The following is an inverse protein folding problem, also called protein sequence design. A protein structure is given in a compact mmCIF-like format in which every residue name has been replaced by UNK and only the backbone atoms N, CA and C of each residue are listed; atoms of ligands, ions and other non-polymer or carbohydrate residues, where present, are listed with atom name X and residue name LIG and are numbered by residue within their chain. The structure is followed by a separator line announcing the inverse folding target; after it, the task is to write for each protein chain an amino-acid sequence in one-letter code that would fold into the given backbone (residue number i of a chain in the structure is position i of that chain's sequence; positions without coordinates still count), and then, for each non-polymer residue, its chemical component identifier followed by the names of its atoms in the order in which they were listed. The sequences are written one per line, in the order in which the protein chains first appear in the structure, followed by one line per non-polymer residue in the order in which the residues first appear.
data_IF_343437793325
#
_entry.id   IF_343437793325
#
_cell.length_a   1.000
_cell.length_b   1.000
_cell.length_c   1.000
_cell.angle_alpha   90.00
_cell.angle_beta   90.00
_cell.angle_gamma   90.00
#
_symmetry.space_group_name_H-M   'P 1'
#
loop_
_entity.id
_entity.type
_entity.pdbx_description
1 polymer ?
#
# COMPACT_ATOMS: atom_id res chain seq x y z
N UNK A 1 -9.79 4.58 18.73
CA UNK A 1 -8.86 3.71 19.60
C UNK A 1 -7.45 3.60 19.42
N UNK A 2 -6.31 4.37 19.58
CA UNK A 2 -4.45 4.50 19.69
C UNK A 2 -4.20 3.08 19.95
N UNK A 3 -3.99 2.01 18.84
CA UNK A 3 -2.84 0.98 18.83
C UNK A 3 -1.19 1.71 19.08
N UNK A 4 -1.20 1.77 20.42
CA UNK A 4 0.61 1.90 20.64
C UNK A 4 0.43 0.17 20.96
N UNK A 5 1.12 -0.25 19.84
CA UNK A 5 2.00 -1.61 20.24
C UNK A 5 2.99 -1.75 20.55
N UNK A 6 3.62 -2.22 22.02
CA UNK A 6 5.24 -1.98 22.33
C UNK A 6 6.05 -2.94 21.49
N UNK A 7 7.21 -2.51 21.34
CA UNK A 7 8.19 -3.38 20.94
C UNK A 7 9.01 -4.06 21.51
N UNK A 8 8.71 -4.80 22.44
CA UNK A 8 9.57 -6.19 23.58
C UNK A 8 8.76 -6.80 23.48
N UNK A 9 8.87 -7.85 22.75
CA UNK A 9 9.55 -9.34 22.49
C UNK A 9 8.77 -10.22 21.29
N UNK A 10 9.66 -10.53 20.29
CA UNK A 10 9.51 -11.84 19.49
C UNK A 10 9.33 -11.27 18.21
N UNK A 11 10.05 -11.84 16.90
CA UNK A 11 9.32 -12.14 15.86
C UNK A 11 7.90 -12.40 15.55
N UNK A 12 6.81 -12.06 14.88
CA UNK A 12 5.19 -12.15 15.07
C UNK A 12 5.12 -11.42 14.36
N UNK A 13 5.30 -10.96 12.68
CA UNK A 13 4.17 -10.45 11.72
C UNK A 13 4.17 -11.10 10.64
N UNK A 14 3.37 -12.33 11.17
CA UNK A 14 2.22 -12.45 9.96
C UNK A 14 1.40 -11.24 9.77
N UNK A 15 1.47 -10.67 8.64
CA UNK A 15 0.38 -10.46 7.67
C UNK A 15 -0.65 -11.25 8.29
N UNK A 16 -1.97 -11.23 8.64
CA UNK A 16 -3.18 -11.90 8.68
C UNK A 16 -3.49 -13.26 7.47
N UNK A 17 -2.98 -12.87 6.40
CA UNK A 17 -2.29 -13.88 5.38
C UNK A 17 -1.10 -14.59 5.21
N UNK A 18 -1.40 -15.65 4.70
CA UNK A 18 0.25 -16.41 4.79
C UNK A 18 0.06 -16.27 2.86
N UNK A 19 1.72 -15.80 3.16
CA UNK A 19 2.55 -15.64 1.83
C UNK A 19 2.99 -16.68 1.44
N UNK A 20 2.40 -16.60 0.31
CA UNK A 20 2.64 -18.12 -0.89
C UNK A 20 4.33 -18.62 -1.00
N UNK A 21 5.15 -18.14 -0.89
CA UNK A 21 6.13 -18.20 -0.45
C UNK A 21 6.91 -18.95 0.63
N UNK A 22 6.31 -18.59 1.88
CA UNK A 22 6.04 -19.14 2.99
C UNK A 22 5.61 -20.72 3.21
N UNK A 23 3.77 -21.14 2.34
CA UNK A 23 3.45 -21.98 2.28
C UNK A 23 4.09 -23.22 1.52
N UNK A 24 4.63 -22.45 0.46
CA UNK A 24 5.83 -22.98 -0.41
C UNK A 24 7.08 -24.05 0.11
N UNK A 25 7.58 -22.68 0.91
CA UNK A 25 8.73 -23.22 2.06
C UNK A 25 8.34 -24.15 3.03
N UNK A 26 7.30 -23.99 3.79
CA UNK A 26 7.15 -24.66 4.57
C UNK A 26 6.95 -26.07 4.09
N UNK A 27 5.89 -26.14 2.73
CA UNK A 27 6.49 -27.91 2.25
C UNK A 27 7.61 -28.42 2.10
N UNK A 28 8.16 -27.52 1.62
CA UNK A 28 10.25 -27.93 1.18
C UNK A 28 10.39 -28.10 2.38
N UNK A 29 10.38 -27.36 3.36
CA UNK A 29 11.03 -27.79 4.69
C UNK A 29 10.34 -28.90 5.47
N UNK A 30 9.36 -29.53 5.61
CA UNK A 30 8.50 -30.45 5.85
C UNK A 30 9.23 -31.68 5.21
N UNK A 31 8.84 -31.93 4.01
CA UNK A 31 9.72 -33.33 2.90
C UNK A 31 11.22 -33.13 2.98
N UNK A 32 11.48 -32.17 2.98
CA UNK A 32 12.89 -32.11 3.42
C UNK A 32 13.35 -33.00 4.19
N UNK A 33 12.63 -32.90 5.22
CA UNK A 33 12.75 -33.15 6.80
C UNK A 33 12.67 -34.80 6.52
N UNK A 34 11.64 -34.79 6.05
CA UNK A 34 10.89 -36.43 6.10
C UNK A 34 11.98 -37.42 4.69
N UNK A 35 12.38 -37.05 4.07
CA UNK A 35 13.80 -37.54 3.03
C UNK A 35 14.77 -38.28 3.53
N UNK A 36 14.84 -37.85 4.71
CA UNK A 36 15.79 -37.72 5.68
C UNK A 36 17.18 -37.22 5.43
N UNK A 37 18.46 -36.72 6.12
CA UNK A 37 19.86 -36.25 6.06
C UNK A 37 20.16 -37.18 5.22
N UNK A 38 20.53 -38.44 5.16
CA UNK A 38 21.39 -38.77 3.67
C UNK A 38 20.86 -38.28 2.30
N UNK A 39 19.85 -38.01 2.05
CA UNK A 39 18.89 -37.67 0.87
C UNK A 39 19.43 -36.12 0.14
N UNK A 40 20.13 -35.82 -1.09
CA UNK A 40 20.62 -35.05 -1.21
C UNK A 40 19.67 -34.23 -1.26
N UNK A 41 18.73 -34.42 -2.27
CA UNK A 41 17.63 -33.63 -2.45
C UNK A 41 16.72 -33.39 -1.42
N UNK A 42 16.66 -34.05 -0.42
CA UNK A 42 15.38 -33.40 0.90
C UNK A 42 16.95 -32.25 1.68
N UNK A 43 18.16 -32.48 1.62
CA UNK A 43 18.81 -30.90 1.83
C UNK A 43 18.93 -29.76 1.29
N UNK A 44 18.35 -30.28 -0.32
CA UNK A 44 18.56 -29.54 -1.38
C UNK A 44 17.06 -28.90 -1.19
N UNK A 45 16.15 -29.53 -1.20
CA UNK A 45 14.44 -29.03 -0.80
C UNK A 45 14.80 -27.97 0.84
N UNK A 46 15.43 -28.57 1.74
CA UNK A 46 15.41 -27.55 2.90
C UNK A 46 16.06 -26.36 2.72
N UNK A 47 17.10 -26.57 2.25
CA UNK A 47 17.71 -25.19 1.69
C UNK A 47 17.33 -24.42 0.92
N UNK A 48 16.13 -24.79 -0.17
CA UNK A 48 15.10 -23.66 -0.90
C UNK A 48 14.08 -22.96 -0.05
N UNK A 49 13.50 -24.47 1.09
CA UNK A 49 12.51 -23.76 1.66
C UNK A 49 12.69 -23.16 2.73
N UNK A 50 14.54 -22.76 3.28
CA UNK A 50 14.47 -21.76 4.17
C UNK A 50 14.71 -20.44 2.92
N UNK A 51 15.19 -20.08 2.11
CA UNK A 51 15.26 -19.08 1.32
C UNK A 51 13.74 -18.24 1.11
N UNK A 52 12.99 -19.62 0.66
CA UNK A 52 11.54 -19.33 0.20
C UNK A 52 10.99 -18.17 1.70
N UNK A 53 10.81 -19.19 2.79
CA UNK A 53 10.72 -18.46 4.04
C UNK A 53 11.42 -17.01 4.80
N UNK A 54 12.78 -16.83 4.01
CA UNK A 54 13.16 -15.48 3.99
C UNK A 54 12.43 -14.14 2.86
N UNK A 55 12.50 -15.04 1.59
CA UNK A 55 11.32 -13.56 0.76
C UNK A 55 10.22 -13.95 1.20
N UNK A 56 9.49 -14.51 1.96
CA UNK A 56 8.14 -14.21 2.53
C UNK A 56 8.39 -13.73 3.37
N UNK A 57 9.45 -13.43 4.73
CA UNK A 57 9.32 -12.40 5.47
C UNK A 57 9.98 -10.94 4.91
N UNK A 58 10.40 -10.95 3.66
CA UNK A 58 10.41 -9.73 2.82
C UNK A 58 9.27 -9.36 2.24
N UNK A 59 8.46 -10.11 1.86
CA UNK A 59 7.13 -9.89 1.41
C UNK A 59 6.32 -9.20 2.16
N UNK A 60 5.90 -9.85 3.54
CA UNK A 60 5.50 -8.89 5.04
C UNK A 60 6.14 -7.74 5.43
N UNK A 61 7.29 -7.57 4.85
CA UNK A 61 8.01 -6.50 5.13
C UNK A 61 7.52 -5.55 4.15
N UNK A 62 7.32 -5.62 3.23
CA UNK A 62 6.68 -4.73 2.07
C UNK A 62 5.30 -4.53 1.97
N UNK A 63 4.67 -5.33 2.38
CA UNK A 63 3.10 -4.96 2.94
C UNK A 63 2.78 -4.45 4.01
N UNK A 64 3.87 -4.44 4.89
CA UNK A 64 3.87 -3.47 6.02
C UNK A 64 4.11 -2.05 5.78
N UNK A 65 5.60 -2.03 4.90
CA UNK A 65 5.54 -0.70 4.69
C UNK A 65 4.88 0.11 3.46
N UNK A 66 3.81 -0.26 2.82
CA UNK A 66 2.99 -0.08 1.57
C UNK A 66 2.00 0.29 2.57
N UNK A 67 1.10 -0.27 3.08
CA UNK A 67 0.65 -0.42 3.99
C UNK A 67 0.43 1.06 4.64
N UNK A 68 1.54 1.36 5.41
CA UNK A 68 1.52 2.32 6.57
C UNK A 68 1.65 3.64 5.81
N UNK A 69 3.22 3.37 4.39
CA UNK A 69 3.06 4.57 3.52
C UNK A 69 2.60 5.35 2.98
N UNK A 70 1.75 4.52 1.74
CA UNK A 70 1.42 4.79 0.55
C UNK A 70 -0.24 4.43 0.39
N UNK A 71 -0.62 3.52 0.86
CA UNK A 71 -2.30 3.34 1.29
C UNK A 71 -2.96 3.74 2.27
N UNK A 72 -2.53 3.88 3.63
CA UNK A 72 -3.15 4.71 4.91
C UNK A 72 -3.12 5.80 4.51
N UNK A 73 -2.24 6.79 3.98
CA UNK A 73 -2.37 8.26 3.69
C UNK A 73 -2.93 8.25 2.79
N UNK A 74 -3.32 7.70 1.84
CA UNK A 74 -4.25 7.71 0.26
C UNK A 74 -5.63 7.28 0.91
N UNK A 75 -5.63 6.75 1.73
CA UNK A 75 -7.11 6.53 2.31
C UNK A 75 -7.91 7.62 3.21
N UNK A 76 -7.02 8.01 3.99
CA UNK A 76 -6.80 9.90 4.64
C UNK A 76 -7.64 10.63 4.30
N UNK A 77 -6.63 10.77 3.15
CA UNK A 77 -6.73 11.97 2.07
C UNK A 77 -8.30 11.28 1.68
N UNK A 78 -8.60 10.77 0.62
CA UNK A 78 -10.04 10.46 0.26
C UNK A 78 -10.85 10.58 1.28
N UNK A 79 -10.66 10.31 2.40
CA UNK A 79 -11.49 10.19 3.90
C UNK A 79 -11.84 11.74 4.45
N UNK A 80 -11.10 12.41 4.11
CA UNK A 80 -10.96 14.26 5.02
C UNK A 80 -11.32 14.93 3.73
N UNK A 81 -10.29 15.78 2.97
CA UNK A 81 -10.29 16.53 2.29
C UNK A 81 -10.97 16.71 1.14
N UNK A 82 -10.54 15.17 0.29
CA UNK A 82 -12.20 14.71 -1.04
C UNK A 82 -13.25 14.53 -0.61
N UNK A 83 -13.57 14.38 0.49
CA UNK A 83 -15.05 14.41 0.80
C UNK A 83 -15.47 15.10 1.66
N UNK A 84 -15.01 16.59 2.16
CA UNK A 84 -14.89 17.51 2.50
C UNK A 84 -14.83 18.90 1.71
N UNK A 85 -14.41 18.64 0.32
CA UNK A 85 -14.47 19.41 -1.32
C UNK A 85 -15.75 18.79 -1.74
N UNK A 86 -16.40 17.69 -1.58
CA UNK A 86 -17.36 17.16 -2.27
C UNK A 86 -18.31 17.18 -1.52
N UNK A 87 -18.60 17.55 -0.58
CA UNK A 87 -19.73 18.34 0.28
C UNK A 87 -19.58 19.64 0.31
N UNK A 88 -18.73 20.69 0.23
CA UNK A 88 -18.40 22.26 -0.04
C UNK A 88 -19.46 22.41 -1.51
N UNK A 89 -18.63 21.28 -2.65
CA UNK A 89 -19.19 21.77 -3.76
C UNK A 89 -20.90 21.27 -3.99
N UNK A 90 -21.15 20.41 -3.26
CA UNK A 90 -22.93 20.02 -3.03
C UNK A 90 -23.51 21.26 -2.69
N UNK A 91 -22.53 21.82 -1.41
CA UNK A 91 -23.47 23.09 -0.93
C UNK A 91 -23.34 24.48 -1.50
N UNK A 92 -22.63 24.12 -2.30
CA UNK A 92 -22.26 25.62 -3.58
C UNK A 92 -23.45 25.32 -4.87
N UNK A 93 -23.40 24.50 -5.40
CA UNK A 93 -24.28 24.07 -6.07
C UNK A 93 -25.72 24.23 -5.58
N UNK A 94 -26.53 23.88 -3.71
CA UNK A 94 -27.48 24.09 -3.54
C UNK A 94 -27.96 25.45 -3.36
N UNK A 95 -26.76 26.65 -2.70
CA UNK A 95 -26.95 27.78 -2.67
C UNK A 95 -27.10 28.73 -3.72
N UNK A 96 -26.50 28.24 -5.12
CA UNK A 96 -26.49 28.72 -6.82
C UNK A 96 -27.80 28.66 -6.84
N UNK A 97 -28.86 27.05 -6.55
CA UNK A 97 -30.15 27.13 -7.16
C UNK A 97 -31.01 28.03 -6.17
N UNK A 98 -30.60 28.26 -4.40
CA UNK A 98 -31.55 29.10 -4.01
C UNK A 98 -31.40 30.34 -4.41
N UNK A 99 -30.10 30.97 -4.78
CA UNK A 99 -30.22 32.14 -5.29
C UNK A 99 -30.84 32.44 -6.25
N UNK A 100 -30.81 31.71 -7.26
CA UNK A 100 -31.13 31.70 -8.69
C UNK A 100 -32.55 31.57 -8.66
N UNK A 101 -33.53 30.82 -8.25
CA UNK A 101 -34.27 30.81 -7.58
C UNK A 101 -35.27 32.30 -6.67
N UNK A 102 -34.51 32.78 -6.42
CA UNK A 102 -35.10 34.23 -5.35
C UNK A 102 -34.84 35.30 -6.52
N UNK A 103 -33.66 34.94 -7.18
CA UNK A 103 -33.52 35.88 -8.41
C UNK A 103 -34.35 36.33 -9.50
N UNK A 104 -34.82 35.22 -9.86
CA UNK A 104 -35.93 34.57 -10.53
C UNK A 104 -37.63 35.46 -10.41
N UNK A 105 -37.30 35.72 -9.16
CA UNK A 105 -38.81 35.97 -8.24
C UNK A 105 -38.40 37.17 -7.48
N UNK A 106 -37.75 38.56 -7.87
CA UNK A 106 -37.46 39.90 -7.64
C UNK A 106 -38.62 40.44 -7.59
N UNK A 107 -39.20 41.25 -7.19
CA UNK A 107 -40.15 42.12 -6.39
C UNK A 107 -41.63 41.20 -5.43
N UNK A 108 -41.33 39.75 -5.88
CA UNK A 108 -41.77 38.64 -4.77
C UNK A 108 -40.80 38.21 -3.45
N UNK A 109 -39.63 38.56 -3.35
CA UNK A 109 -38.99 37.86 -2.32
C UNK A 109 -38.51 39.47 -1.75
N UNK A 110 -38.06 39.43 -0.71
CA UNK A 110 -37.83 40.82 -0.07
C UNK A 110 -36.39 40.98 0.06
N UNK A 111 -35.82 42.19 -0.52
CA UNK A 111 -34.35 42.41 -1.25
C UNK A 111 -33.61 41.81 -0.29
N UNK A 112 -33.62 41.73 1.53
CA UNK A 112 -32.79 41.43 2.48
C UNK A 112 -32.39 40.25 2.18
N UNK A 113 -33.40 39.38 1.88
CA UNK A 113 -33.52 37.82 1.67
C UNK A 113 -32.78 37.47 0.45
N UNK A 114 -33.36 38.00 -0.74
CA UNK A 114 -32.05 38.03 -2.28
C UNK A 114 -30.97 38.58 -1.65
N UNK A 115 -30.42 38.98 -0.86
CA UNK A 115 -28.65 39.44 -0.04
C UNK A 115 -28.30 38.69 0.62
N UNK A 116 -28.97 38.13 1.42
CA UNK A 116 -28.64 37.46 2.02
C UNK A 116 -28.46 35.74 1.31
N UNK A 117 -29.04 35.79 0.04
CA UNK A 117 -28.98 33.99 -0.54
C UNK A 117 -27.24 34.45 -1.29
N UNK A 118 -27.40 35.62 -1.81
CA UNK A 118 -26.41 35.79 -2.57
C UNK A 118 -24.78 35.82 -1.61
N UNK A 119 -25.13 36.74 -0.44
CA UNK A 119 -23.63 36.43 0.52
C UNK A 119 -23.90 34.88 0.43
N UNK A 120 -24.72 33.81 1.33
CA UNK A 120 -24.01 32.51 1.41
C UNK A 120 -23.67 31.70 0.20
N UNK A 121 -23.94 32.13 -0.80
CA UNK A 121 -23.58 31.29 -2.00
C UNK A 121 -21.89 31.78 -2.12
N UNK A 122 -21.91 33.00 -1.87
CA UNK A 122 -20.73 33.83 -2.69
C UNK A 122 -19.41 33.08 -0.97
N UNK A 123 -19.81 33.02 -0.26
CA UNK A 123 -18.81 32.81 0.94
C UNK A 123 -18.73 31.03 0.65
N UNK A 124 -19.92 30.38 0.20
CA UNK A 124 -19.95 28.59 -0.06
C UNK A 124 -18.78 28.59 -1.15
N UNK A 125 -19.02 29.22 -1.93
CA UNK A 125 -17.82 28.82 -2.92
C UNK A 125 -16.85 29.23 -3.13
N UNK A 126 -16.52 30.74 -2.21
CA UNK A 126 -14.67 31.11 -1.86
C UNK A 126 -14.47 30.10 -0.42
N UNK A 127 -15.01 29.67 0.11
CA UNK A 127 -14.74 28.09 0.70
C UNK A 127 -14.45 26.79 -0.12
N UNK A 128 -15.24 26.46 -1.12
CA UNK A 128 -14.81 25.15 -2.37
C UNK A 128 -13.55 26.10 -2.93
N UNK A 129 -14.02 27.02 -3.20
CA UNK A 129 -12.30 27.31 -4.05
C UNK A 129 -11.24 27.18 -2.95
N UNK A 130 -11.28 27.64 -2.46
CA UNK A 130 -10.01 27.45 -1.22
C UNK A 130 -9.57 26.34 -1.09
N UNK A 131 -10.77 25.44 -0.86
CA UNK A 131 -10.32 24.14 -0.17
C UNK A 131 -9.22 23.13 -1.73
N UNK A 132 -10.33 23.25 -2.69
CA UNK A 132 -9.61 22.70 -3.86
C UNK A 132 -8.29 23.08 -4.33
N UNK A 133 -8.05 24.46 -4.08
CA UNK A 133 -6.66 25.06 -4.41
C UNK A 133 -5.86 24.81 -3.24
N UNK A 134 -5.70 24.65 -2.07
CA UNK A 134 -5.03 24.23 -1.18
C UNK A 134 -4.30 22.29 -1.30
N UNK A 135 -5.78 21.69 -2.10
CA UNK A 135 -5.50 20.22 -2.27
C UNK A 135 -4.42 20.21 -3.33
N UNK A 136 -5.19 21.04 -4.34
CA UNK A 136 -3.83 20.83 -5.65
C UNK A 136 -2.79 21.57 -5.30
N UNK A 137 -2.62 22.70 -4.72
CA UNK A 137 -0.84 23.00 -4.42
C UNK A 137 -0.03 21.84 -3.63
N UNK A 138 -0.81 20.65 -3.09
CA UNK A 138 -0.20 19.54 -2.68
C UNK A 138 0.41 18.32 -3.14
N UNK A 139 0.43 18.74 -4.70
CA UNK A 139 0.67 17.98 -5.57
C UNK A 139 2.25 17.22 -5.23
N UNK A 140 2.94 17.75 -5.17
CA UNK A 140 4.41 17.41 -4.44
C UNK A 140 4.69 16.36 -3.44
N UNK A 141 3.44 16.49 -2.43
CA UNK A 141 3.12 15.60 -1.26
C UNK A 141 2.98 14.15 -1.87
N UNK A 142 1.75 14.07 -2.69
CA UNK A 142 1.18 12.87 -3.34
C UNK A 142 2.43 12.49 -4.03
N UNK A 143 3.27 12.81 -5.02
CA UNK A 143 4.22 12.35 -5.53
C UNK A 143 5.11 11.55 -4.90
N UNK A 144 5.81 12.61 -3.71
CA UNK A 144 6.57 12.24 -2.80
C UNK A 144 5.98 10.40 -1.78
N UNK A 145 4.21 10.29 -1.71
CA UNK A 145 3.60 9.07 -1.90
C UNK A 145 4.33 7.91 -2.83
N UNK A 146 4.41 8.67 -4.02
CA UNK A 146 4.18 6.95 -5.29
C UNK A 146 5.60 6.90 -5.45
N UNK A 147 6.70 8.01 -4.92
CA UNK A 147 8.24 7.98 -5.29
C UNK A 147 8.73 6.66 -3.66
N UNK A 148 7.88 7.08 -2.36
CA UNK A 148 8.00 6.00 -1.15
C UNK A 148 7.41 4.33 -1.85
N UNK A 149 6.08 4.38 -2.70
CA UNK A 149 5.86 3.09 -2.73
C UNK A 149 6.83 2.17 -3.66
N UNK A 150 7.30 3.36 -4.67
CA UNK A 150 8.08 2.53 -5.28
C UNK A 150 9.70 2.54 -5.31
N UNK A 151 9.78 3.09 -3.88
CA UNK A 151 11.18 2.70 -3.07
C UNK A 151 10.93 1.62 -2.69
N UNK A 152 9.93 1.73 -1.68
CA UNK A 152 9.67 -0.11 -1.32
C UNK A 152 9.20 -1.74 -1.79
N UNK A 153 8.48 -0.92 -2.79
CA UNK A 153 9.05 -2.41 -4.12
C UNK A 153 10.54 -2.68 -4.40
N UNK A 154 11.18 -1.13 -5.02
CA UNK A 154 12.20 -1.78 -5.19
C UNK A 154 13.43 -2.65 -3.87
N UNK A 155 13.45 -2.04 -2.36
CA UNK A 155 13.97 -2.56 -1.69
C UNK A 155 13.55 -4.24 -1.35
N UNK A 156 12.16 -4.48 -1.77
CA UNK A 156 11.87 -5.40 -1.53
C UNK A 156 11.96 -6.96 -2.80
N UNK A 157 12.50 -6.37 -3.80
CA UNK A 157 12.46 -6.82 -5.23
C UNK A 157 14.86 -7.32 -4.98
N UNK A 158 15.13 -6.11 -4.41
CA UNK A 158 16.60 -6.27 -3.99
C UNK A 158 16.42 -7.10 -3.03
N UNK A 159 15.82 -7.11 -2.11
CA UNK A 159 15.99 -8.25 -0.96
C UNK A 159 15.78 -9.64 -1.59
N UNK A 160 14.86 -10.00 -2.35
CA UNK A 160 14.52 -11.12 -2.68
C UNK A 160 15.43 -12.01 -3.61
N UNK A 161 15.90 -10.66 -4.50
CA UNK A 161 17.10 -10.79 -5.42
C UNK A 161 18.12 -11.51 -4.23
N UNK A 162 18.89 -10.89 -3.72
CA UNK A 162 19.99 -11.42 -3.23
C UNK A 162 19.91 -12.55 -2.00
N UNK A 163 19.04 -12.92 -1.31
CA UNK A 163 18.40 -14.30 -0.80
C UNK A 163 18.59 -15.22 -2.32
N UNK A 164 17.81 -15.01 -3.09
CA UNK A 164 17.56 -16.65 -4.33
C UNK A 164 19.52 -16.33 -5.20
N UNK A 165 19.69 -15.06 -5.08
CA UNK A 165 21.32 -15.71 -5.40
C UNK A 165 22.18 -15.72 -4.75
N UNK A 166 21.94 -15.76 -3.42
CA UNK A 166 22.58 -16.34 -2.12
C UNK A 166 22.01 -18.37 -2.77
N UNK A 167 21.05 -18.37 -2.32
CA UNK A 167 20.16 -19.84 -2.82
C UNK A 167 21.35 -20.37 -3.92
N UNK A 168 21.25 -19.79 -4.87
CA UNK A 168 21.77 -20.32 -6.31
C UNK A 168 23.82 -20.52 -5.78
N UNK A 169 23.83 -19.63 -5.51
CA UNK A 169 25.52 -19.78 -5.30
C UNK A 169 25.49 -21.04 -4.48
N UNK A 170 24.99 -21.42 -2.95
CA UNK A 170 25.26 -22.25 -2.16
C UNK A 170 24.88 -23.78 -3.20
N UNK A 171 23.90 -24.03 -3.66
CA UNK A 171 23.30 -24.88 -4.46
C UNK A 171 24.79 -25.20 -5.91
N UNK A 172 25.03 -24.00 -6.33
CA UNK A 172 26.27 -24.70 -6.81
C UNK A 172 27.44 -24.89 -6.62
N UNK A 173 27.86 -24.58 -5.55
CA UNK A 173 28.74 -25.21 -4.62
C UNK A 173 28.20 -26.46 -4.29
N UNK A 174 27.70 -27.08 -4.18
CA UNK A 174 27.06 -28.93 -4.09
C UNK A 174 27.42 -29.64 -5.14
N UNK A 175 27.92 -30.60 -4.42
CA UNK A 175 28.73 -31.50 -5.47
C UNK A 175 27.64 -32.34 -6.60
N UNK A 176 26.55 -32.26 -5.67
CA UNK A 176 24.97 -32.96 -6.50
C UNK A 176 25.10 -32.31 -7.40
N UNK A 177 24.65 -30.82 -7.63
CA UNK A 177 24.36 -29.86 -8.78
C UNK A 177 25.14 -30.49 -9.57
N UNK A 178 26.57 -29.90 -9.35
CA UNK A 178 27.51 -30.15 -10.94
C UNK A 178 27.13 -31.10 -11.40
N UNK A 179 27.22 -32.56 -10.75
CA UNK A 179 26.97 -34.13 -11.48
C UNK A 179 25.68 -33.64 -12.24
N UNK A 180 24.41 -33.35 -11.83
CA UNK A 180 23.24 -32.93 -12.17
C UNK A 180 23.39 -32.12 -14.05
N UNK A 181 24.11 -30.65 -13.54
CA UNK A 181 24.33 -30.03 -14.93
C UNK A 181 24.75 -30.89 -15.72
N UNK A 182 25.92 -31.60 -15.36
CA UNK A 182 26.74 -32.56 -16.31
C UNK A 182 25.66 -33.26 -17.23
N UNK A 183 24.45 -34.19 -16.64
CA UNK A 183 23.79 -34.66 -17.63
C UNK A 183 23.04 -33.92 -18.14
N UNK A 184 22.58 -32.64 -18.11
CA UNK A 184 21.51 -31.98 -18.60
C UNK A 184 22.37 -31.27 -19.95
N UNK A 185 23.60 -31.70 -20.12
CA UNK A 185 24.54 -31.38 -21.59
C UNK A 185 24.69 -32.24 -22.35
N UNK A 186 24.43 -33.46 -22.12
CA UNK A 186 24.49 -34.79 -23.09
C UNK A 186 22.85 -34.98 -23.39
#
# INVERSE_FOLDING_TARGET
MLNTMSRIRGQGRATGYPQTEGMLGDCMLHYGQELGVASEFGGALAGVGEALQQVAQARDSLDVSVKRTFIDPMQELHNSELKDIRYQLKKVNGRRLDFDYKRRRRGKVPTEELRQAWDKFITSKELAERSMFTLLQNDMDQLGRLATLVAALLDFHRSAHRILQGLHGNMQASPAFHSCLLISLY
#
